data_IF_402847957576
#
_entry.id   IF_402847957576
#
_cell.length_a   1.000
_cell.length_b   1.000
_cell.length_c   1.000
_cell.angle_alpha   90.00
_cell.angle_beta   90.00
_cell.angle_gamma   90.00
#
_symmetry.space_group_name_H-M   'P 1'
#
loop_
_entity.id
_entity.type
_entity.pdbx_description
1 polymer ?
#
# COMPACT_ATOMS: atom_id res chain seq x y z
N UNK A 1 -62.55 -26.03 -45.18
CA UNK A 1 -61.41 -27.02 -44.96
C UNK A 1 -60.17 -26.38 -44.44
N UNK A 2 -59.66 -26.58 -43.60
CA UNK A 2 -58.47 -26.11 -42.65
C UNK A 2 -57.02 -26.79 -42.67
N UNK A 3 -56.32 -26.60 -43.67
CA UNK A 3 -55.13 -27.28 -43.76
C UNK A 3 -54.35 -27.19 -42.61
N UNK A 4 -54.25 -28.40 -41.72
CA UNK A 4 -53.26 -28.36 -40.56
C UNK A 4 -52.09 -28.76 -41.30
N UNK A 5 -50.76 -27.82 -41.37
CA UNK A 5 -49.65 -28.25 -41.62
C UNK A 5 -48.82 -28.87 -40.33
N UNK A 6 -48.82 -30.06 -39.90
CA UNK A 6 -47.96 -30.89 -39.07
C UNK A 6 -46.33 -30.14 -39.23
N UNK A 7 -45.94 -29.17 -38.45
CA UNK A 7 -44.70 -29.03 -38.48
C UNK A 7 -43.84 -30.47 -37.64
N UNK A 8 -43.12 -31.14 -38.69
CA UNK A 8 -42.61 -32.63 -37.68
C UNK A 8 -41.23 -31.80 -37.58
N UNK A 9 -41.19 -32.05 -35.98
CA UNK A 9 -40.06 -31.26 -35.60
C UNK A 9 -38.66 -32.62 -35.40
N UNK A 10 -37.42 -31.73 -36.34
CA UNK A 10 -36.49 -33.04 -36.28
C UNK A 10 -35.80 -33.12 -35.17
N UNK A 11 -35.93 -34.61 -34.80
CA UNK A 11 -35.55 -35.08 -33.32
C UNK A 11 -33.53 -34.89 -33.54
N UNK A 12 -33.18 -35.10 -34.34
CA UNK A 12 -31.64 -34.83 -35.16
C UNK A 12 -30.77 -33.37 -34.63
N UNK A 13 -31.77 -32.45 -35.24
CA UNK A 13 -31.35 -31.28 -34.83
C UNK A 13 -31.54 -30.71 -33.25
N UNK A 14 -32.49 -31.24 -32.49
CA UNK A 14 -32.39 -31.30 -31.27
C UNK A 14 -31.37 -31.58 -30.40
N UNK A 15 -31.20 -32.73 -30.69
CA UNK A 15 -29.60 -33.62 -30.01
C UNK A 15 -28.36 -32.91 -30.66
N UNK A 16 -28.21 -32.54 -32.07
CA UNK A 16 -27.09 -31.57 -32.28
C UNK A 16 -27.20 -30.00 -31.39
N UNK A 17 -28.28 -29.54 -30.87
CA UNK A 17 -28.72 -28.14 -30.60
C UNK A 17 -27.35 -28.57 -28.93
N UNK A 18 -27.84 -29.52 -28.37
CA UNK A 18 -27.56 -30.06 -27.13
C UNK A 18 -26.28 -30.35 -26.60
N UNK A 19 -25.85 -31.37 -27.66
CA UNK A 19 -24.55 -31.63 -27.78
C UNK A 19 -23.52 -30.18 -27.94
N UNK A 20 -24.24 -29.54 -28.76
CA UNK A 20 -22.83 -28.41 -29.31
C UNK A 20 -23.40 -26.95 -27.61
N UNK A 21 -24.44 -26.95 -26.71
CA UNK A 21 -24.27 -26.25 -25.55
C UNK A 21 -23.78 -26.93 -24.39
N UNK A 22 -23.22 -28.73 -24.64
CA UNK A 22 -22.40 -29.01 -23.63
C UNK A 22 -21.04 -28.89 -23.61
N UNK A 23 -20.85 -29.24 -24.93
CA UNK A 23 -19.12 -28.30 -25.48
C UNK A 23 -18.66 -27.05 -24.70
N UNK A 24 -19.63 -26.03 -24.44
CA UNK A 24 -19.62 -24.32 -23.92
C UNK A 24 -19.79 -24.84 -22.56
N UNK A 25 -20.12 -25.36 -21.79
CA UNK A 25 -19.99 -25.69 -20.41
C UNK A 25 -18.95 -26.33 -19.88
N UNK A 26 -18.29 -26.82 -20.51
CA UNK A 26 -16.51 -27.53 -19.83
C UNK A 26 -15.39 -26.24 -19.96
N UNK A 27 -15.81 -25.21 -20.63
CA UNK A 27 -14.91 -24.00 -20.81
C UNK A 27 -14.35 -23.13 -19.04
N UNK A 28 -14.81 -23.56 -18.10
CA UNK A 28 -15.08 -23.22 -17.14
C UNK A 28 -13.92 -23.77 -16.07
N UNK A 29 -13.94 -24.79 -16.24
CA UNK A 29 -13.22 -25.18 -14.86
C UNK A 29 -11.24 -25.10 -15.29
N UNK A 30 -10.63 -24.58 -16.59
CA UNK A 30 -9.39 -23.90 -16.43
C UNK A 30 -8.75 -23.09 -15.94
N UNK A 31 -9.94 -21.84 -15.76
CA UNK A 31 -9.59 -20.68 -15.20
C UNK A 31 -9.63 -20.96 -13.63
N UNK A 32 -10.23 -21.94 -12.60
CA UNK A 32 -10.09 -21.94 -11.63
C UNK A 32 -9.14 -22.44 -10.72
N UNK A 33 -8.05 -23.64 -11.97
CA UNK A 33 -7.06 -23.89 -11.51
C UNK A 33 -5.68 -23.07 -11.89
N UNK A 34 -5.92 -21.97 -12.53
CA UNK A 34 -4.76 -20.81 -12.69
C UNK A 34 -4.90 -20.28 -11.40
N UNK A 35 -6.02 -19.67 -11.16
CA UNK A 35 -5.96 -18.67 -9.97
C UNK A 35 -5.54 -18.99 -9.30
N UNK A 36 -5.84 -20.61 -8.48
CA UNK A 36 -5.31 -21.07 -7.05
C UNK A 36 -4.07 -21.14 -7.55
N UNK A 37 -2.82 -21.26 -8.27
CA UNK A 37 -1.53 -21.29 -8.28
C UNK A 37 -1.06 -19.73 -8.35
N UNK A 38 -1.74 -18.46 -8.90
CA UNK A 38 -1.39 -17.46 -8.61
C UNK A 38 -1.48 -16.98 -7.38
N UNK A 39 -2.22 -17.81 -6.56
CA UNK A 39 -3.00 -17.08 -4.71
C UNK A 39 -1.80 -18.05 -4.11
N UNK A 40 -1.43 -19.14 -4.42
CA UNK A 40 -0.34 -19.46 -3.87
C UNK A 40 1.08 -18.83 -3.62
N UNK A 41 1.32 -18.49 -4.85
CA UNK A 41 2.45 -17.75 -4.68
C UNK A 41 2.69 -16.46 -3.76
N UNK A 42 1.61 -15.67 -3.71
CA UNK A 42 1.10 -14.96 -2.61
C UNK A 42 1.01 -15.30 -1.53
N UNK A 43 0.16 -16.45 -1.23
CA UNK A 43 0.36 -17.02 0.06
C UNK A 43 1.22 -17.27 0.98
N UNK A 44 2.63 -17.73 0.35
CA UNK A 44 3.58 -18.46 0.95
C UNK A 44 5.01 -17.47 1.03
N UNK A 45 4.92 -16.61 1.88
CA UNK A 45 5.65 -14.75 1.98
C UNK A 45 6.49 -14.63 1.36
N UNK A 46 5.25 -14.13 0.54
CA UNK A 46 6.08 -13.20 -0.71
C UNK A 46 7.29 -11.85 -0.58
N UNK A 47 8.22 -12.69 -0.53
CA UNK A 47 9.22 -11.56 0.05
C UNK A 47 9.99 -10.79 -2.25
N UNK A 48 10.07 -9.71 -2.04
CA UNK A 48 10.83 -9.62 -3.33
C UNK A 48 12.09 -9.53 -3.19
N UNK A 49 12.80 -10.06 -3.90
CA UNK A 49 14.77 -10.14 -3.93
C UNK A 49 15.54 -9.72 -5.23
N UNK A 50 16.77 -8.98 -4.80
CA UNK A 50 17.50 -9.15 -6.42
C UNK A 50 17.18 -7.85 -6.56
N UNK A 51 17.43 -7.54 -8.01
CA UNK A 51 17.28 -6.53 -8.85
C UNK A 51 15.96 -5.92 -8.61
N UNK A 52 14.82 -6.53 -8.49
CA UNK A 52 13.34 -6.28 -9.21
C UNK A 52 13.27 -5.62 -7.16
N UNK A 53 13.80 -5.82 -6.08
CA UNK A 53 13.46 -5.35 -5.02
C UNK A 53 14.19 -4.15 -5.72
N UNK A 54 15.40 -3.66 -5.66
CA UNK A 54 16.30 -2.59 -5.97
C UNK A 54 15.35 -1.45 -6.64
N UNK A 55 14.95 -1.72 -7.74
CA UNK A 55 14.35 -1.26 -8.62
C UNK A 55 13.03 -0.52 -8.56
N UNK A 56 11.91 -1.09 -7.15
CA UNK A 56 10.79 -0.94 -6.73
C UNK A 56 11.59 -0.18 -5.15
N UNK A 57 12.15 -0.29 -4.47
CA UNK A 57 12.45 0.99 -3.29
C UNK A 57 13.76 1.83 -3.75
N UNK A 58 14.30 2.05 -5.06
CA UNK A 58 15.30 3.02 -5.21
C UNK A 58 16.42 2.77 -4.06
N UNK A 59 16.80 4.11 -4.06
CA UNK A 59 17.65 4.46 -3.06
C UNK A 59 17.27 5.13 -1.90
N UNK A 60 17.98 4.37 -0.71
CA UNK A 60 17.33 4.73 0.68
C UNK A 60 18.50 5.33 0.93
N UNK A 61 18.31 6.99 1.42
CA UNK A 61 19.13 7.81 1.62
C UNK A 61 19.39 7.61 3.22
N UNK A 62 20.21 7.85 3.84
CA UNK A 62 20.59 7.32 5.44
C UNK A 62 20.02 8.59 6.32
N UNK A 63 19.49 9.71 5.80
CA UNK A 63 19.01 10.70 6.72
C UNK A 63 17.17 9.88 6.76
N UNK A 64 16.93 8.67 6.37
CA UNK A 64 15.77 7.92 6.99
C UNK A 64 15.82 7.61 8.35
N UNK A 65 17.11 7.15 8.72
CA UNK A 65 17.37 6.70 10.17
C UNK A 65 17.72 7.70 10.92
N UNK A 66 17.57 8.89 10.78
CA UNK A 66 17.68 9.88 11.90
C UNK A 66 16.48 9.88 12.60
N UNK A 67 16.80 9.98 14.05
CA UNK A 67 15.94 10.22 15.09
C UNK A 67 15.43 11.74 14.91
N UNK A 68 14.25 11.65 15.16
CA UNK A 68 13.42 12.91 15.00
C UNK A 68 12.74 13.50 16.72
N UNK A 69 13.04 14.49 16.88
CA UNK A 69 11.82 14.69 18.16
C UNK A 69 10.18 14.82 17.99
N UNK A 70 9.87 13.61 18.27
CA UNK A 70 7.98 13.77 18.37
C UNK A 70 7.60 14.18 19.71
N UNK A 71 8.11 14.96 20.69
CA UNK A 71 7.74 15.64 21.35
C UNK A 71 6.62 16.41 20.73
N UNK A 72 6.60 17.28 19.67
CA UNK A 72 5.52 18.28 18.83
C UNK A 72 5.34 19.20 19.53
N UNK A 73 6.34 19.37 20.47
CA UNK A 73 7.20 20.81 20.50
C UNK A 73 7.22 22.35 19.49
N UNK A 74 6.19 23.26 19.71
CA UNK A 74 5.96 24.24 18.57
C UNK A 74 5.29 23.54 16.87
N UNK A 75 5.08 22.00 17.01
CA UNK A 75 4.56 21.66 15.68
C UNK A 75 3.05 22.14 16.00
N UNK A 76 2.42 22.77 15.12
CA UNK A 76 1.16 23.35 14.54
C UNK A 76 0.50 23.01 13.70
N UNK A 77 -0.85 22.13 13.51
CA UNK A 77 -1.75 22.28 12.71
C UNK A 77 -1.63 23.58 11.51
N UNK A 78 -1.35 23.07 10.26
CA UNK A 78 -1.45 23.74 9.13
C UNK A 78 -2.71 23.20 8.03
N UNK A 79 -3.74 23.96 8.04
CA UNK A 79 -4.65 23.63 6.75
C UNK A 79 -4.62 24.75 5.80
N UNK A 80 -5.13 24.54 4.29
CA UNK A 80 -5.16 25.97 3.76
C UNK A 80 -4.96 25.38 1.99
N UNK A 81 -5.77 26.19 1.27
CA UNK A 81 -5.56 26.12 -0.61
C UNK A 81 -3.47 25.55 -0.10
N UNK A 82 -3.11 25.00 -1.48
CA UNK A 82 -2.15 24.80 -1.95
C UNK A 82 -2.32 25.07 -3.58
N UNK A 83 -1.30 25.85 -3.55
CA UNK A 83 -1.48 26.44 -5.32
C UNK A 83 -0.50 25.01 -5.98
N UNK A 84 -1.03 24.39 -6.61
CA UNK A 84 -0.41 23.00 -6.87
C UNK A 84 -0.04 22.84 -8.00
N UNK A 85 -0.27 24.42 -8.90
CA UNK A 85 0.39 24.08 -11.02
C UNK A 85 1.82 24.24 -10.51
N UNK A 86 2.39 24.33 -9.58
CA UNK A 86 3.66 24.85 -9.33
C UNK A 86 4.29 24.19 -8.65
N UNK A 87 3.80 23.00 -7.80
CA UNK A 87 4.29 22.20 -6.36
C UNK A 87 4.56 23.87 -5.12
N UNK A 88 3.94 23.23 -3.86
CA UNK A 88 4.05 23.91 -3.12
C UNK A 88 4.90 23.66 -1.97
N UNK A 89 6.28 24.17 -1.64
CA UNK A 89 7.57 23.52 -1.01
C UNK A 89 7.03 23.83 0.53
N UNK A 90 6.98 23.55 2.18
CA UNK A 90 6.23 23.68 2.59
C UNK A 90 7.70 22.94 4.29
N UNK A 91 8.43 23.80 5.05
CA UNK A 91 9.10 23.57 6.21
C UNK A 91 8.02 23.32 7.23
N UNK A 92 8.14 22.84 7.97
CA UNK A 92 8.01 21.94 9.50
C UNK A 92 8.81 23.02 10.58
N UNK A 93 7.79 23.03 11.86
CA UNK A 93 9.18 22.83 13.13
C UNK A 93 9.15 21.23 13.32
N UNK A 94 10.09 20.78 13.85
CA UNK A 94 10.48 19.37 14.43
C UNK A 94 9.33 18.42 15.06
N UNK A 95 9.16 17.28 14.68
CA UNK A 95 7.69 16.61 15.18
C UNK A 95 7.38 15.26 13.99
N UNK A 96 6.31 14.77 14.52
CA UNK A 96 5.47 13.82 13.74
C UNK A 96 4.10 14.12 12.97
N UNK A 97 3.66 14.27 11.95
CA UNK A 97 2.82 14.50 11.47
C UNK A 97 2.65 13.42 10.62
N UNK A 98 0.55 13.82 10.72
CA UNK A 98 0.22 12.99 9.49
C UNK A 98 -0.55 13.97 8.85
N UNK A 99 -0.20 13.62 7.10
CA UNK A 99 -0.39 14.49 5.95
C UNK A 99 -1.36 14.16 5.06
N UNK A 100 -2.45 14.91 4.97
CA UNK A 100 -3.73 14.84 4.26
C UNK A 100 -4.26 15.75 2.74
N UNK A 101 -4.79 15.60 1.79
CA UNK A 101 -5.27 16.15 1.14
C UNK A 101 -6.00 16.20 0.12
N UNK A 102 -7.16 16.93 -0.76
CA UNK A 102 -8.27 16.78 -1.46
C UNK A 102 -8.10 17.66 -2.73
N UNK A 103 -8.17 17.55 -3.79
CA UNK A 103 -9.09 15.83 -3.87
C UNK A 103 -7.81 14.42 -3.69
N UNK A 104 -6.53 14.79 -4.80
CA UNK A 104 -5.53 13.94 -4.38
C UNK A 104 -4.20 14.86 -5.42
N UNK A 105 -3.03 13.90 -4.62
CA UNK A 105 -1.86 14.50 -5.37
C UNK A 105 -0.56 13.96 -4.73
N UNK A 106 0.69 14.33 -5.01
CA UNK A 106 1.99 14.01 -4.74
C UNK A 106 2.11 14.66 -3.62
N UNK A 107 2.62 14.27 -2.33
CA UNK A 107 3.49 14.33 -1.03
C UNK A 107 4.99 13.86 -1.33
N UNK A 108 6.10 14.98 -1.74
CA UNK A 108 7.71 14.34 -1.49
C UNK A 108 7.98 14.88 -0.10
N UNK A 109 8.66 14.39 1.18
CA UNK A 109 9.60 14.51 1.58
C UNK A 109 10.97 14.69 1.32
N UNK A 110 11.69 15.62 1.55
CA UNK A 110 12.97 15.67 1.29
C UNK A 110 14.04 16.07 2.45
N UNK A 111 15.02 15.59 2.23
CA UNK A 111 16.49 16.20 3.42
C UNK A 111 16.77 17.39 3.73
N UNK A 112 17.58 17.80 3.96
CA UNK A 112 18.58 19.32 4.20
C UNK A 112 18.81 19.62 2.50
N UNK A 113 19.82 18.19 2.43
CA UNK A 113 20.16 17.87 1.05
C UNK A 113 19.12 18.08 -0.01
N UNK A 114 18.11 18.12 -0.19
CA UNK A 114 17.28 17.99 -1.08
C UNK A 114 17.29 15.83 -1.75
N UNK A 115 17.60 15.43 -0.85
CA UNK A 115 17.45 14.15 -1.37
C UNK A 115 16.09 13.87 -1.28
N UNK A 116 15.78 12.50 -1.87
CA UNK A 116 14.01 12.20 -1.73
C UNK A 116 14.32 11.50 -0.45
N UNK A 117 13.41 10.93 0.93
CA UNK A 117 13.55 10.24 1.34
C UNK A 117 12.29 9.50 1.17
N UNK A 118 10.94 10.25 0.79
CA UNK A 118 9.97 9.73 0.84
C UNK A 118 8.67 10.40 -0.04
N UNK A 119 8.25 9.30 -0.97
CA UNK A 119 6.93 10.30 -1.78
C UNK A 119 5.73 8.96 -1.92
N UNK A 120 4.38 9.73 -1.59
CA UNK A 120 3.85 8.83 -1.59
C UNK A 120 2.63 9.63 -2.39
N UNK A 121 1.04 9.11 -3.47
CA UNK A 121 0.17 9.86 -3.47
C UNK A 121 -1.18 9.66 -2.45
N UNK A 122 -1.37 10.64 -1.92
CA UNK A 122 -2.02 10.80 -0.87
C UNK A 122 -3.49 11.79 -1.12
N UNK A 123 -4.40 11.30 -0.90
CA UNK A 123 -5.93 12.03 -1.12
C UNK A 123 -7.03 11.36 -0.87
N UNK A 124 -8.24 11.59 -0.74
CA UNK A 124 -9.33 11.27 -0.71
C UNK A 124 -10.29 10.42 -1.73
N UNK A 125 -9.53 10.71 -2.69
CA UNK A 125 -9.95 10.28 -3.95
C UNK A 125 -9.19 8.99 -4.83
N UNK A 126 -8.25 9.14 -4.63
CA UNK A 126 -7.17 8.15 -5.64
C UNK A 126 -6.13 8.40 -4.39
N UNK A 127 -5.35 7.42 -4.32
CA UNK A 127 -4.14 7.36 -3.26
C UNK A 127 -4.18 6.86 -1.97
N UNK A 128 -3.40 7.00 -1.14
CA UNK A 128 -3.42 6.93 0.36
C UNK A 128 -4.09 8.02 1.16
N UNK A 129 -5.02 7.52 1.89
CA UNK A 129 -5.90 8.72 3.05
C UNK A 129 -4.84 9.96 3.77
N UNK A 130 -4.36 9.00 3.87
CA UNK A 130 -2.97 9.82 5.12
C UNK A 130 -1.71 9.17 4.90
N UNK A 131 -0.27 9.89 4.79
CA UNK A 131 0.83 9.66 4.98
C UNK A 131 1.29 10.35 6.49
N UNK A 132 1.74 9.28 7.13
CA UNK A 132 2.24 9.63 8.63
C UNK A 132 4.05 9.41 7.97
N UNK A 133 4.48 10.91 8.96
CA UNK A 133 6.26 11.27 8.73
C UNK A 133 6.57 11.67 9.86
N UNK A 134 7.83 11.65 10.23
CA UNK A 134 8.75 12.04 10.90
C UNK A 134 9.20 13.25 10.36
N UNK A 135 9.09 14.28 10.63
CA UNK A 135 10.11 15.76 9.95
C UNK A 135 10.76 16.62 10.94
N UNK A 136 11.87 16.60 10.35
CA UNK A 136 13.05 17.20 10.97
C UNK A 136 12.88 18.84 10.53
N UNK A 137 13.05 19.72 11.20
CA UNK A 137 13.10 20.76 10.69
C UNK A 137 13.70 21.69 9.73
N UNK A 138 14.70 20.86 9.44
CA UNK A 138 15.64 21.30 8.00
C UNK A 138 15.35 20.25 7.26
N UNK A 139 14.05 19.44 7.14
CA UNK A 139 13.29 18.80 5.90
C UNK A 139 12.33 19.52 5.26
N UNK A 140 12.09 19.37 4.07
CA UNK A 140 11.13 19.87 3.41
C UNK A 140 10.16 18.99 2.41
N UNK A 141 8.89 19.35 2.64
CA UNK A 141 7.93 18.62 2.52
C UNK A 141 7.10 19.63 1.23
N UNK A 142 7.30 18.96 -0.03
CA UNK A 142 6.77 19.28 -1.28
C UNK A 142 5.24 18.42 -1.74
N UNK A 143 4.29 19.73 -1.88
CA UNK A 143 2.73 19.05 -2.35
C UNK A 143 2.89 19.61 -4.19
N UNK A 144 2.16 18.61 -4.72
CA UNK A 144 2.22 18.40 -6.24
C UNK A 144 1.35 17.69 -6.69
N UNK A 145 0.63 18.52 -7.86
CA UNK A 145 -0.60 17.60 -8.44
C UNK A 145 -2.05 18.24 -8.17
N UNK A 146 -3.15 17.59 -8.17
CA UNK A 146 -4.53 18.17 -7.97
C UNK A 146 -4.79 18.56 -7.03
N UNK A 147 -4.18 18.40 -5.59
CA UNK A 147 -4.87 19.70 -4.28
C UNK A 147 -5.32 21.03 -4.61
N UNK A 148 -6.60 20.81 -4.09
CA UNK A 148 -7.31 21.84 -3.66
C UNK A 148 -6.81 22.41 -2.16
N UNK A 149 -6.88 21.70 -1.35
CA UNK A 149 -6.22 21.44 0.26
C UNK A 149 -5.82 20.92 0.45
N UNK A 150 -4.63 21.15 1.45
CA UNK A 150 -3.97 20.18 2.36
C UNK A 150 -4.10 20.65 3.98
N UNK A 151 -3.95 19.14 5.03
CA UNK A 151 -4.32 19.31 6.32
C UNK A 151 -2.71 18.75 6.51
N UNK A 152 -1.68 19.51 7.37
CA UNK A 152 -0.66 18.74 8.19
C UNK A 152 -1.09 18.66 9.25
N UNK A 153 -1.17 17.73 10.23
CA UNK A 153 -1.44 17.76 11.75
C UNK A 153 -0.59 16.89 12.13
N UNK A 154 -0.42 17.76 13.22
CA UNK A 154 1.18 17.12 14.35
C UNK A 154 0.07 15.62 15.50
N UNK A 155 0.92 14.32 15.05
CA UNK A 155 0.05 13.71 15.83
C UNK A 155 1.17 12.92 16.59
N UNK A 156 0.77 12.24 18.16
CA UNK A 156 1.07 11.96 18.77
C UNK A 156 2.30 10.21 18.87
N UNK A 157 2.99 10.00 19.26
CA UNK A 157 3.58 8.54 19.11
C UNK A 157 2.82 7.48 19.83
N UNK A 158 1.99 6.30 18.82
CA UNK A 158 1.83 5.34 20.02
C UNK A 158 1.67 3.86 19.40
N UNK A 159 1.80 2.87 20.08
CA UNK A 159 1.87 1.29 19.64
C UNK A 159 0.77 1.31 18.81
N UNK A 160 1.10 0.73 17.97
CA UNK A 160 -0.19 0.06 16.79
C UNK A 160 0.54 -1.07 16.40
N UNK A 161 -0.73 -1.93 15.90
CA UNK A 161 -0.37 -3.44 14.97
C UNK A 161 -1.06 -3.17 13.55
N UNK A 162 -1.65 -1.64 13.32
CA UNK A 162 -2.17 -0.77 11.99
C UNK A 162 -1.52 -0.23 11.72
N UNK A 163 -0.64 0.07 10.71
CA UNK A 163 0.27 0.69 10.41
C UNK A 163 -0.36 1.70 8.96
N UNK A 164 -0.34 2.63 8.88
CA UNK A 164 -0.93 3.75 7.35
C UNK A 164 0.52 3.98 6.80
N UNK A 165 0.43 4.21 5.45
CA UNK A 165 1.11 4.76 4.77
C UNK A 165 1.91 5.86 5.24
N UNK A 166 3.74 5.12 5.47
CA UNK A 166 4.48 6.06 6.14
C UNK A 166 5.48 5.34 6.95
N UNK A 167 6.41 6.06 7.47
CA UNK A 167 7.73 5.26 7.82
C UNK A 167 7.31 4.99 9.72
N UNK A 168 7.66 4.66 9.67
CA UNK A 168 7.68 3.86 11.31
C UNK A 168 8.48 3.33 12.15
N UNK A 169 8.91 3.75 13.41
CA UNK A 169 10.13 3.18 13.89
C UNK A 169 9.69 1.57 15.17
N UNK A 170 10.16 0.61 14.50
CA UNK A 170 10.28 -0.65 15.47
C UNK A 170 10.96 -0.03 16.72
N UNK A 171 9.39 -0.29 18.06
CA UNK A 171 10.15 -0.08 19.39
C UNK A 171 9.28 1.02 19.88
N UNK A 172 9.19 1.99 18.89
CA UNK A 172 8.15 3.41 19.24
C UNK A 172 6.41 3.15 18.58
N UNK A 173 6.60 2.96 17.48
CA UNK A 173 4.98 2.67 17.03
C UNK A 173 4.56 1.17 16.45
N UNK A 174 5.40 0.41 16.93
CA UNK A 174 4.85 -0.97 16.49
C UNK A 174 5.95 -1.81 18.05
N UNK A 175 5.74 -2.62 18.37
CA UNK A 175 6.51 -3.84 19.57
C UNK A 175 7.44 -4.52 18.37
N UNK A 176 8.98 -4.84 18.54
CA UNK A 176 9.67 -5.83 18.14
C UNK A 176 8.73 -7.12 18.37
N UNK A 177 8.84 -7.85 17.37
CA UNK A 177 8.22 -9.51 17.49
C UNK A 177 8.00 -10.11 16.36
N UNK A 178 7.52 -11.17 15.85
CA UNK A 178 7.30 -12.07 15.05
C UNK A 178 5.87 -11.78 14.47
N UNK A 179 5.45 -11.43 13.27
CA UNK A 179 4.24 -10.93 12.63
C UNK A 179 3.77 -11.49 11.32
N UNK A 180 2.50 -11.92 11.52
CA UNK A 180 1.72 -11.84 9.74
C UNK A 180 1.67 -10.47 9.60
N UNK A 181 2.13 -10.41 8.30
CA UNK A 181 1.15 -9.03 7.97
C UNK A 181 0.23 -9.53 6.41
N UNK A 182 -0.72 -8.53 6.58
CA UNK A 182 -1.55 -8.54 5.29
C UNK A 182 -2.36 -6.96 5.33
N UNK A 183 -2.94 -7.41 4.16
CA UNK A 183 -3.90 -5.67 3.90
C UNK A 183 -4.94 -6.24 3.94
N UNK A 184 -6.49 -5.50 3.92
CA UNK A 184 -7.73 -5.18 4.11
C UNK A 184 -7.82 -5.53 2.31
N UNK A 185 -7.17 -4.59 0.98
CA UNK A 185 -7.84 -5.09 0.09
C UNK A 185 -6.83 -4.35 -0.33
N UNK A 186 -6.77 -4.05 -2.11
CA UNK A 186 -6.17 -3.72 -2.67
C UNK A 186 -4.77 -4.55 -3.01
N UNK A 187 -3.43 -3.47 -3.44
CA UNK A 187 -2.01 -3.92 -3.55
C UNK A 187 -0.86 -2.97 -2.73
N UNK A 188 0.29 -3.36 -2.48
CA UNK A 188 0.72 -2.45 -2.04
C UNK A 188 2.21 -3.16 -0.75
N UNK A 189 3.12 -2.52 -0.28
CA UNK A 189 4.56 -3.13 0.27
C UNK A 189 4.63 -2.41 1.12
N UNK A 190 5.72 -3.40 1.86
CA UNK A 190 5.82 -2.85 3.02
C UNK A 190 7.22 -3.73 3.15
N UNK A 191 8.30 -2.19 3.74
CA UNK A 191 10.06 -2.47 3.23
C UNK A 191 10.06 -2.74 5.05
N UNK A 192 11.28 -3.16 5.38
CA UNK A 192 11.83 -3.06 6.77
C UNK A 192 13.10 -3.01 6.34
N UNK A 193 13.42 -1.68 6.96
CA UNK A 193 14.69 -1.04 6.55
C UNK A 193 15.62 -1.44 7.82
N UNK A 194 16.63 -1.37 7.77
CA UNK A 194 17.66 -1.47 8.75
C UNK A 194 19.05 -0.78 8.49
N UNK A 195 19.65 0.44 9.00
CA UNK A 195 20.92 1.19 8.53
C UNK A 195 21.90 0.08 8.24
N UNK A 196 22.83 0.01 7.12
CA UNK A 196 23.93 -0.50 6.59
C UNK A 196 23.62 -2.08 6.20
N UNK A 197 22.30 -2.55 6.04
CA UNK A 197 21.89 -3.61 5.67
C UNK A 197 20.33 -3.78 4.43
N UNK A 198 20.55 -4.95 3.77
CA UNK A 198 19.92 -4.62 2.68
C UNK A 198 18.33 -4.59 2.80
N UNK A 199 17.46 -3.97 2.16
CA UNK A 199 16.20 -3.75 2.55
C UNK A 199 15.94 -4.79 2.32
N UNK A 200 14.51 -5.36 3.61
CA UNK A 200 13.64 -6.57 2.71
C UNK A 200 11.84 -5.60 1.86
N UNK A 201 11.46 -6.23 1.20
CA UNK A 201 10.69 -6.15 0.66
C UNK A 201 9.34 -7.07 0.68
N UNK A 202 8.52 -6.83 0.97
CA UNK A 202 6.97 -7.54 0.71
C UNK A 202 5.84 -6.73 -0.06
N UNK A 203 5.32 -7.65 -1.32
CA UNK A 203 4.51 -7.30 -2.05
C UNK A 203 3.15 -7.72 -1.45
N UNK A 204 2.16 -7.10 -0.88
CA UNK A 204 0.91 -7.91 -0.29
C UNK A 204 -0.28 -7.46 -1.06
N UNK A 205 -1.26 -8.42 -1.54
CA UNK A 205 -2.45 -8.11 -2.00
C UNK A 205 -3.46 -8.17 -1.04
N UNK A 206 -4.75 -7.58 -0.94
CA UNK A 206 -5.77 -7.79 -0.07
C UNK A 206 -7.07 -8.18 -0.97
N UNK A 207 -7.90 -8.57 -0.44
CA UNK A 207 -8.98 -9.13 -0.85
C UNK A 207 -9.48 -10.68 -0.35
N UNK A 208 -10.51 -10.88 -0.14
CA UNK A 208 -11.48 -12.02 0.23
C UNK A 208 -10.98 -13.72 0.04
N UNK A 209 -10.42 -13.11 -1.80
CA UNK A 209 -10.09 -14.62 -2.55
C UNK A 209 -8.64 -14.34 -2.91
N UNK A 210 -8.28 -13.61 -2.40
CA UNK A 210 -6.78 -12.81 -3.24
C UNK A 210 -5.73 -12.75 -1.72
N UNK A 211 -5.95 -12.53 -0.92
CA UNK A 211 -5.44 -11.70 0.31
C UNK A 211 -3.92 -12.68 0.57
N UNK A 212 -3.12 -12.10 -0.02
CA UNK A 212 -1.53 -12.49 1.00
C UNK A 212 -1.34 -12.27 1.87
N UNK A 213 -0.48 -13.22 2.95
CA UNK A 213 0.15 -13.17 4.19
C UNK A 213 1.30 -13.78 4.16
N UNK A 214 2.21 -12.27 4.39
CA UNK A 214 4.02 -12.76 4.60
C UNK A 214 4.17 -12.37 6.21
N UNK A 215 5.30 -13.64 6.49
CA UNK A 215 5.73 -13.36 8.18
C UNK A 215 7.05 -12.25 8.14
N UNK A 216 7.06 -11.89 8.70
CA UNK A 216 8.06 -10.67 8.84
C UNK A 216 8.53 -11.14 10.53
N UNK A 217 10.07 -10.36 10.77
CA UNK A 217 10.15 -10.44 12.24
C UNK A 217 11.28 -8.83 12.22
N UNK A 218 10.02 -8.70 13.21
CA UNK A 218 10.82 -6.70 13.69
C UNK A 218 11.65 -6.62 14.64
N UNK A 219 11.94 -6.18 14.46
CA UNK A 219 13.45 -5.61 16.02
C UNK A 219 13.87 -4.71 15.98
N UNK A 220 13.78 -4.33 17.03
CA UNK A 220 14.16 -2.86 17.77
C UNK A 220 14.96 -1.96 17.07
N UNK A 221 14.98 -0.59 16.58
CA UNK A 221 15.63 0.22 16.00
C UNK A 221 15.49 -0.05 14.31
N UNK A 222 14.48 -0.97 13.90
CA UNK A 222 14.35 -0.86 12.38
C UNK A 222 13.37 0.16 11.93
N UNK A 223 12.96 0.46 10.69
CA UNK A 223 11.71 1.25 10.39
C UNK A 223 11.29 0.43 9.37
N UNK A 224 9.94 0.64 9.56
CA UNK A 224 8.46 0.15 8.24
C UNK A 224 8.43 1.11 7.60
N UNK A 225 8.74 0.77 6.33
CA UNK A 225 8.11 1.72 4.92
C UNK A 225 6.87 1.15 4.63
N UNK A 226 5.82 1.69 5.11
CA UNK A 226 4.30 1.46 4.03
C UNK A 226 3.61 2.30 2.89
N UNK A 227 3.46 1.91 1.71
CA UNK A 227 3.92 2.41 0.91
C UNK A 227 2.42 1.90 -0.32
N UNK A 228 1.62 2.71 -0.75
CA UNK A 228 0.83 2.35 -1.82
C UNK A 228 -0.80 1.48 -1.30
N UNK A 229 -0.34 1.60 0.38
CA UNK A 229 -1.57 0.62 0.50
C UNK A 229 -2.11 1.46 1.86
N UNK A 230 -3.64 1.54 2.26
CA UNK A 230 -3.95 2.35 3.31
C UNK A 230 -3.28 2.27 4.92
N UNK A 231 -3.85 0.85 4.94
CA UNK A 231 -3.01 0.25 6.29
C UNK A 231 -2.69 -0.94 5.98
N UNK A 232 -1.93 -1.82 7.10
CA UNK A 232 -1.32 -2.94 6.79
C UNK A 232 -1.18 -3.37 8.27
N UNK A 233 -1.67 -4.24 8.52
CA UNK A 233 -2.12 -5.21 9.99
C UNK A 233 -0.95 -6.19 9.94
N UNK A 234 -0.41 -5.80 11.70
CA UNK A 234 0.58 -7.20 11.67
C UNK A 234 0.02 -7.89 12.98
N UNK A 235 -0.52 -9.06 12.97
CA UNK A 235 -0.66 -9.64 13.40
C UNK A 235 0.61 -10.33 14.28
N UNK A 236 0.58 -10.27 15.60
CA UNK A 236 1.87 -11.70 16.62
C UNK A 236 0.92 -12.40 16.33
N UNK A 237 2.64 -13.45 15.94
CA UNK A 237 2.70 -14.64 15.57
C UNK A 237 2.77 -15.08 17.18
N UNK A 238 1.68 -15.86 17.67
CA UNK A 238 1.72 -16.56 19.21
C UNK A 238 2.68 -17.68 18.84
N UNK A 239 3.74 -17.77 20.05
CA UNK A 239 4.78 -18.61 20.13
C UNK A 239 3.82 -20.01 20.94
#
# INVERSE_FOLDING_TARGET
>A
MKNIMEKRFNAKGILIGIFICMLFLSGCHNLQGKKSEMISVYADNYEITGTTRDEIIGKIHPAIFTTVDRSNTGATRKYGPMPTKKGAKVTLETGRYALTGYPSGNIYVYDEDDNLLFREIVGEKVGMPTLTADIDSSFSIVFDGGYNTVTILPVKTELSTELTAGIWDVGLDIEPGNYTISIPYGYGFVQILEEGKDPQLFELMGGELTGSQSQVQLKEGQKVRVTKVSMVKFEPLIE
#
